data_IF_642647611040
#
_entry.id   IF_642647611040
#
_cell.length_a   1.000
_cell.length_b   1.000
_cell.length_c   1.000
_cell.angle_alpha   90.00
_cell.angle_beta   90.00
_cell.angle_gamma   90.00
#
_symmetry.space_group_name_H-M   'P 1'
#
loop_
_entity.id
_entity.type
_entity.pdbx_description
1 polymer ?
#
# COMPACT_ATOMS: atom_id res chain seq x y z
N UNK A 1 16.09 -15.25 -0.50
CA UNK A 1 15.03 -15.56 -1.82
C UNK A 1 13.80 -15.53 -0.79
N UNK A 2 12.72 -14.89 -0.76
CA UNK A 2 11.78 -15.32 -0.93
C UNK A 2 10.53 -15.65 -1.57
N UNK A 3 10.02 -16.53 -1.19
CA UNK A 3 8.31 -17.40 -1.92
C UNK A 3 7.91 -16.53 -2.82
N UNK A 4 7.79 -17.04 -3.53
CA UNK A 4 6.44 -15.56 -4.76
C UNK A 4 5.19 -15.63 -4.01
N UNK A 5 4.34 -15.08 -3.83
CA UNK A 5 2.94 -14.74 -2.98
C UNK A 5 2.34 -14.39 -3.98
N UNK A 6 0.83 -15.18 -5.18
CA UNK A 6 -0.03 -15.33 -5.30
C UNK A 6 -1.13 -14.94 -4.26
N UNK A 7 -1.97 -13.59 -5.11
CA UNK A 7 -3.48 -13.48 -4.55
C UNK A 7 -4.01 -14.27 -5.43
N UNK A 8 -5.24 -14.79 -4.63
CA UNK A 8 -6.56 -14.89 -5.59
C UNK A 8 -7.26 -13.73 -5.19
N UNK A 9 -7.59 -12.83 -6.11
CA UNK A 9 -8.88 -11.52 -5.88
C UNK A 9 -10.38 -12.40 -6.11
N UNK A 10 -11.25 -12.17 -4.81
CA UNK A 10 -12.29 -12.03 -4.97
C UNK A 10 -12.93 -11.08 -4.68
N UNK A 11 -13.69 -10.10 -5.83
CA UNK A 11 -14.10 -9.11 -5.22
C UNK A 11 -15.66 -8.82 -5.38
N UNK A 12 -15.82 -9.23 -3.47
CA UNK A 12 -17.40 -8.73 -2.90
C UNK A 12 -17.98 -7.55 -3.53
N UNK A 13 -18.93 -7.65 -4.36
CA UNK A 13 -19.36 -6.10 -4.66
C UNK A 13 -20.15 -5.68 -2.92
N UNK A 14 -19.96 -4.25 -3.24
CA UNK A 14 -20.28 -3.76 -1.43
C UNK A 14 -21.92 -3.90 -1.37
N UNK A 15 -22.09 -4.76 -1.58
CA UNK A 15 -23.77 -5.27 -0.86
C UNK A 15 -23.27 -4.80 1.00
N UNK A 16 -24.01 -3.88 1.36
CA UNK A 16 -23.86 -3.91 2.88
C UNK A 16 -23.22 -2.47 3.46
N UNK A 17 -22.68 -1.82 2.36
CA UNK A 17 -22.13 -0.03 2.68
C UNK A 17 -23.29 0.81 2.90
N UNK A 18 -23.45 1.82 4.18
CA UNK A 18 -24.52 1.95 4.23
C UNK A 18 -24.19 3.95 4.58
N UNK A 19 -23.13 3.79 3.25
CA UNK A 19 -22.42 5.14 3.56
C UNK A 19 -21.81 5.28 1.87
N UNK A 20 -22.00 6.65 1.14
CA UNK A 20 -21.48 6.74 -0.31
C UNK A 20 -20.14 7.70 -0.20
N UNK A 21 -19.29 6.93 0.35
CA UNK A 21 -17.74 8.05 0.05
C UNK A 21 -17.40 8.46 -1.00
N UNK A 22 -16.93 9.70 -0.20
CA UNK A 22 -16.50 10.63 -2.09
C UNK A 22 -16.10 10.31 -2.77
N UNK A 23 -15.08 8.98 -2.62
CA UNK A 23 -14.25 9.19 -3.68
C UNK A 23 -14.50 7.28 -4.14
N UNK A 24 -15.64 7.11 -3.50
CA UNK A 24 -15.79 5.34 -4.05
C UNK A 24 -17.08 5.49 -5.13
N UNK A 25 -16.65 4.94 -6.28
CA UNK A 25 -17.93 4.81 -7.39
C UNK A 25 -18.74 3.63 -7.21
N UNK A 26 -19.45 3.73 -6.17
CA UNK A 26 -20.84 2.42 -6.16
C UNK A 26 -21.34 1.94 -7.12
N UNK A 27 -21.62 2.84 -7.85
CA UNK A 27 -22.53 2.92 -9.00
C UNK A 27 -22.17 1.77 -10.35
N UNK A 28 -20.79 2.32 -10.34
CA UNK A 28 -19.51 1.69 -12.17
C UNK A 28 -19.49 0.36 -11.21
N UNK A 29 -18.54 -0.08 -9.75
CA UNK A 29 -18.33 -1.06 -9.26
C UNK A 29 -19.32 -2.62 -9.17
N UNK A 30 -20.28 -1.87 -9.30
CA UNK A 30 -21.87 -2.97 -9.03
C UNK A 30 -22.01 -2.86 -10.11
N UNK A 31 -21.91 -2.27 -11.58
CA UNK A 31 -22.27 -2.44 -12.60
C UNK A 31 -22.12 -3.71 -13.39
N UNK A 32 -21.15 -4.92 -12.64
CA UNK A 32 -21.73 -6.31 -12.89
C UNK A 32 -22.68 -7.07 -12.03
N UNK A 33 -23.05 -7.23 -13.17
CA UNK A 33 -24.67 -8.17 -11.78
C UNK A 33 -24.47 -9.50 -11.91
N UNK A 34 -22.95 -9.93 -11.90
CA UNK A 34 -22.80 -11.38 -11.26
C UNK A 34 -23.17 -12.09 -9.91
N UNK A 35 -23.91 -12.20 -9.81
CA UNK A 35 -23.84 -12.74 -8.06
C UNK A 35 -22.50 -13.84 -7.77
N UNK A 36 -22.04 -13.15 -6.94
CA UNK A 36 -20.94 -13.52 -6.00
C UNK A 36 -21.30 -14.59 -5.40
N UNK A 37 -21.31 -15.90 -5.11
CA UNK A 37 -21.85 -17.00 -4.44
C UNK A 37 -20.50 -18.13 -4.63
N UNK A 38 -21.04 -19.10 -4.03
CA UNK A 38 -19.97 -20.13 -3.63
C UNK A 38 -19.61 -20.45 -4.92
N UNK A 39 -20.10 -20.59 -6.27
CA UNK A 39 -20.12 -21.03 -7.58
C UNK A 39 -19.12 -20.38 -8.48
N UNK A 40 -19.19 -19.16 -8.04
CA UNK A 40 -18.20 -18.33 -8.65
C UNK A 40 -17.09 -18.15 -7.72
N UNK A 41 -16.96 -18.10 -6.34
CA UNK A 41 -16.04 -18.47 -5.76
C UNK A 41 -15.12 -19.07 -5.95
N UNK A 42 -15.43 -20.34 -6.11
CA UNK A 42 -15.12 -22.05 -6.54
C UNK A 42 -13.86 -21.53 -7.94
N UNK A 43 -15.05 -21.54 -8.88
CA UNK A 43 -14.27 -21.12 -10.28
C UNK A 43 -13.01 -19.68 -10.10
N UNK A 44 -13.42 -19.11 -9.87
CA UNK A 44 -12.43 -18.11 -9.62
C UNK A 44 -10.90 -18.55 -8.86
N UNK A 45 -10.90 -19.52 -7.57
CA UNK A 45 -9.91 -20.43 -7.11
C UNK A 45 -9.24 -21.32 -8.03
N UNK A 46 -9.99 -22.11 -8.12
CA UNK A 46 -9.95 -22.91 -9.94
C UNK A 46 -9.11 -22.72 -10.77
N UNK A 47 -9.96 -21.30 -11.09
CA UNK A 47 -9.18 -21.16 -12.27
C UNK A 47 -7.59 -20.65 -12.26
N UNK A 48 -6.98 -20.01 -11.01
CA UNK A 48 -6.17 -19.15 -10.68
C UNK A 48 -5.08 -20.55 -10.41
N UNK A 49 -5.93 -21.34 -9.45
CA UNK A 49 -4.53 -22.39 -9.35
C UNK A 49 -4.19 -22.90 -10.40
N UNK A 50 -4.81 -23.08 -11.44
CA UNK A 50 -4.54 -24.17 -12.85
C UNK A 50 -3.16 -23.50 -13.53
N UNK A 51 -3.14 -21.77 -13.19
CA UNK A 51 -2.20 -20.76 -14.05
C UNK A 51 -0.95 -21.02 -13.02
N UNK A 52 -0.91 -21.20 -11.55
CA UNK A 52 -0.02 -21.34 -10.35
C UNK A 52 0.80 -22.51 -10.65
N UNK A 53 2.14 -22.65 -11.60
CA UNK A 53 2.80 -23.74 -11.90
C UNK A 53 4.00 -24.08 -10.63
N UNK A 54 4.15 -22.70 -9.59
CA UNK A 54 5.06 -22.83 -8.92
C UNK A 54 4.38 -23.30 -7.51
N UNK A 55 5.06 -24.81 -7.15
CA UNK A 55 4.72 -25.41 -6.15
C UNK A 55 5.40 -24.73 -4.75
N UNK A 56 6.44 -24.14 -4.39
CA UNK A 56 6.53 -23.57 -3.26
C UNK A 56 6.09 -22.23 -3.21
N UNK A 57 4.86 -22.08 -3.95
CA UNK A 57 4.54 -20.64 -3.74
C UNK A 57 4.16 -20.16 -2.42
N UNK A 58 3.74 -18.98 -2.03
CA UNK A 58 2.81 -18.65 -1.24
C UNK A 58 0.98 -18.60 -1.90
N UNK A 59 0.17 -19.09 -1.19
CA UNK A 59 -1.30 -18.67 -2.21
C UNK A 59 -2.11 -18.21 -1.52
N UNK A 60 -2.95 -17.21 -1.62
CA UNK A 60 -4.03 -16.27 -0.70
C UNK A 60 -5.21 -15.99 -1.13
N UNK A 61 -5.97 -16.14 -0.55
CA UNK A 61 -7.89 -16.21 -0.95
C UNK A 61 -7.83 -14.81 -0.63
N UNK A 62 -8.24 -13.77 -1.26
CA UNK A 62 -8.15 -12.39 -0.47
C UNK A 62 -9.54 -11.59 -1.41
N UNK A 63 -10.62 -12.06 -0.42
CA UNK A 63 -11.87 -10.87 -0.29
C UNK A 63 -11.83 -9.75 -0.46
N UNK A 64 -11.64 -9.07 -1.28
CA UNK A 64 -12.00 -7.32 -1.55
C UNK A 64 -13.10 -6.96 -1.92
N UNK A 65 -13.09 -5.51 -2.21
CA UNK A 65 -14.61 -4.67 -1.48
C UNK A 65 -14.73 -3.74 -0.08
N UNK A 66 -14.26 -3.38 0.95
CA UNK A 66 -13.93 -2.81 1.55
C UNK A 66 -14.97 -3.34 2.95
N UNK A 67 -15.83 -4.55 2.35
CA UNK A 67 -17.09 -4.39 3.34
C UNK A 67 -17.90 -5.98 4.00
N UNK A 68 -16.32 -6.66 3.30
CA UNK A 68 -16.93 -8.07 3.21
C UNK A 68 -17.77 -8.15 4.72
N UNK A 69 -17.23 -7.94 5.47
CA UNK A 69 -18.23 -7.97 7.53
C UNK A 69 -19.84 -7.47 7.22
N UNK A 70 -19.82 -6.32 6.75
CA UNK A 70 -20.97 -5.56 6.43
C UNK A 70 -22.14 -6.13 5.69
N UNK A 71 -21.53 -7.33 4.94
CA UNK A 71 -22.84 -8.21 4.40
C UNK A 71 -23.51 -9.45 4.74
N UNK A 72 -24.71 -10.03 4.75
CA UNK A 72 -25.46 -11.28 5.39
C UNK A 72 -24.67 -12.09 6.03
N UNK A 73 -24.44 -12.38 7.57
CA UNK A 73 -23.66 -13.58 8.03
C UNK A 73 -23.63 -14.49 6.96
N UNK A 74 -24.87 -15.47 6.81
CA UNK A 74 -24.99 -16.39 6.15
C UNK A 74 -24.27 -16.57 4.86
N UNK A 75 -23.81 -15.04 4.34
CA UNK A 75 -23.24 -15.14 2.79
C UNK A 75 -21.64 -15.09 3.07
N UNK A 76 -21.38 -14.36 4.46
CA UNK A 76 -20.11 -14.70 4.78
C UNK A 76 -19.80 -16.06 5.17
N UNK A 77 -20.74 -16.61 5.70
CA UNK A 77 -20.39 -18.29 5.37
C UNK A 77 -20.19 -19.24 4.58
N UNK A 78 -21.01 -18.54 3.39
CA UNK A 78 -21.03 -19.69 2.31
C UNK A 78 -19.50 -18.88 1.20
N UNK A 79 -19.19 -18.09 1.43
CA UNK A 79 -17.88 -17.61 0.26
C UNK A 79 -16.64 -18.30 1.06
N UNK A 80 -16.49 -17.82 2.55
CA UNK A 80 -15.38 -18.28 3.26
C UNK A 80 -15.72 -19.91 3.57
N UNK A 81 -16.67 -20.73 3.60
CA UNK A 81 -16.28 -21.89 3.49
C UNK A 81 -16.06 -22.70 2.30
N UNK A 82 -15.80 -22.07 1.09
CA UNK A 82 -15.12 -22.48 -0.03
C UNK A 82 -13.85 -22.16 0.12
N UNK A 83 -13.34 -21.01 0.48
CA UNK A 83 -11.84 -20.46 0.87
C UNK A 83 -11.32 -21.41 1.92
N UNK A 84 -12.07 -21.82 3.21
CA UNK A 84 -11.51 -22.55 3.82
C UNK A 84 -11.66 -24.10 3.37
N UNK A 85 -12.36 -24.73 2.48
CA UNK A 85 -12.16 -26.04 1.55
C UNK A 85 -10.88 -25.97 1.22
N UNK A 86 -10.47 -24.93 0.18
CA UNK A 86 -9.08 -25.32 -0.47
C UNK A 86 -8.06 -24.79 0.43
N UNK A 87 -7.76 -23.85 1.78
CA UNK A 87 -7.37 -24.03 2.73
C UNK A 87 -6.75 -25.55 3.91
N UNK A 88 -7.67 -26.49 3.70
CA UNK A 88 -8.10 -27.37 4.61
C UNK A 88 -6.81 -28.43 3.89
N UNK A 89 -7.72 -28.49 2.72
CA UNK A 89 -6.57 -29.15 1.54
C UNK A 89 -5.87 -29.12 1.14
N UNK A 90 -4.94 -27.62 1.65
CA UNK A 90 -3.02 -27.79 1.59
C UNK A 90 -3.61 -26.90 0.29
N UNK A 91 -4.09 -26.12 -0.79
CA UNK A 91 -3.98 -25.34 -1.79
C UNK A 91 -3.59 -23.90 -2.02
N UNK A 92 -4.62 -23.54 -0.82
CA UNK A 92 -4.43 -22.27 -0.11
C UNK A 92 -3.45 -22.43 1.14
N UNK A 93 -2.77 -21.35 1.42
CA UNK A 93 -1.80 -21.20 2.56
C UNK A 93 -2.75 -19.61 3.49
N UNK A 94 -3.11 -18.95 2.93
CA UNK A 94 -3.71 -17.82 3.74
C UNK A 94 -5.25 -17.12 3.14
N UNK A 95 -6.20 -16.77 4.15
CA UNK A 95 -7.61 -16.44 3.86
C UNK A 95 -7.59 -14.56 4.10
N UNK A 96 -7.38 -13.84 3.38
CA UNK A 96 -7.20 -12.52 3.84
C UNK A 96 -9.07 -11.71 3.33
N UNK A 97 -9.01 -10.57 4.04
CA UNK A 97 -10.41 -10.28 3.67
C UNK A 97 -10.13 -8.37 4.04
N UNK A 98 -10.80 -7.67 3.55
CA UNK A 98 -11.11 -5.99 3.71
C UNK A 98 -12.62 -5.84 4.15
N UNK A 99 -12.16 -4.95 5.07
CA UNK A 99 -13.79 -4.37 5.57
C UNK A 99 -13.80 -2.83 6.39
N UNK A 100 -14.86 -2.67 6.89
CA UNK A 100 -14.77 -1.19 8.04
C UNK A 100 -14.64 -1.27 9.15
N UNK A 101 -14.01 -0.27 10.01
CA UNK A 101 -13.53 -0.67 11.42
C UNK A 101 -14.89 -1.17 12.26
N UNK A 102 -15.87 -0.72 11.97
CA UNK A 102 -17.55 -0.49 12.52
C UNK A 102 -18.40 -1.65 12.55
N UNK A 103 -17.58 -2.67 11.76
CA UNK A 103 -18.47 -3.53 11.24
C UNK A 103 -17.57 -4.63 12.08
N UNK A 104 -17.27 -5.10 13.29
CA UNK A 104 -15.80 -5.54 13.50
C UNK A 104 -16.71 -5.86 15.18
N UNK A 105 -17.30 -7.37 15.04
CA UNK A 105 -17.14 -7.07 17.74
C UNK A 105 -17.17 -8.51 17.14
N UNK A 106 -17.84 -9.28 18.28
CA UNK A 106 -17.01 -11.04 18.66
C UNK A 106 -17.54 -12.02 18.38
N UNK A 107 -18.92 -11.50 17.82
CA UNK A 107 -19.56 -12.50 16.58
C UNK A 107 -19.35 -12.75 15.35
N UNK A 108 -18.82 -11.91 14.64
CA UNK A 108 -17.87 -11.43 13.92
C UNK A 108 -16.82 -12.42 13.53
N UNK A 109 -16.00 -11.71 14.66
CA UNK A 109 -14.47 -12.01 14.48
C UNK A 109 -14.66 -13.69 15.18
N UNK A 110 -15.51 -14.34 15.93
CA UNK A 110 -16.04 -15.79 16.39
C UNK A 110 -15.91 -16.07 14.83
N UNK A 111 -16.93 -16.01 13.89
CA UNK A 111 -17.25 -16.41 12.49
C UNK A 111 -15.98 -16.48 11.57
N UNK A 112 -15.16 -15.53 11.77
CA UNK A 112 -13.84 -15.06 11.15
C UNK A 112 -13.08 -16.21 11.02
N UNK A 113 -12.80 -16.88 12.86
CA UNK A 113 -12.06 -17.81 13.54
C UNK A 113 -12.47 -19.27 12.80
N UNK A 114 -13.91 -19.58 12.93
CA UNK A 114 -14.31 -20.84 12.16
C UNK A 114 -14.02 -20.96 10.78
N UNK A 115 -14.03 -19.87 10.31
CA UNK A 115 -13.68 -20.76 8.90
C UNK A 115 -11.92 -19.80 8.63
N UNK A 116 -11.30 -19.92 9.29
CA UNK A 116 -9.57 -20.14 9.66
C UNK A 116 -9.01 -18.50 8.30
N UNK A 117 -9.98 -18.07 9.01
CA UNK A 117 -9.30 -16.31 8.60
C UNK A 117 -7.87 -15.80 9.16
N UNK A 118 -6.86 -15.61 8.65
CA UNK A 118 -5.81 -15.10 8.92
C UNK A 118 -5.77 -13.88 8.94
N UNK A 119 -6.18 -12.90 8.00
CA UNK A 119 -5.75 -11.72 8.06
C UNK A 119 -7.10 -10.58 7.47
N UNK A 120 -7.26 -9.69 8.47
CA UNK A 120 -7.74 -8.68 8.47
C UNK A 120 -7.37 -7.36 8.20
N UNK A 121 -8.28 -6.69 7.09
CA UNK A 121 -7.31 -5.56 6.64
C UNK A 121 -8.76 -4.40 7.14
N UNK A 122 -8.52 -3.24 7.63
CA UNK A 122 -9.53 -2.35 7.77
C UNK A 122 -9.39 -0.96 7.21
N UNK A 123 -10.19 -0.60 6.11
CA UNK A 123 -10.34 0.57 5.37
C UNK A 123 -10.41 1.75 6.00
N UNK A 124 -9.92 2.11 7.20
CA UNK A 124 -9.34 3.07 7.83
C UNK A 124 -9.58 4.55 7.49
N UNK A 125 -8.61 4.71 6.50
CA UNK A 125 -8.28 6.35 5.41
C UNK A 125 -7.70 6.86 6.04
N UNK A 126 -8.26 7.43 6.82
CA UNK A 126 -7.32 9.19 7.71
C UNK A 126 -7.37 8.94 9.72
N UNK A 127 -7.13 9.33 10.50
CA UNK A 127 -7.34 9.44 11.40
C UNK A 127 -7.21 10.70 12.20
N UNK A 128 -8.08 11.68 10.80
CA UNK A 128 -8.46 12.91 11.50
C UNK A 128 -10.09 12.94 11.25
N UNK A 129 -10.67 13.08 12.18
CA UNK A 129 -12.06 13.52 12.44
C UNK A 129 -12.57 14.57 11.35
N UNK A 130 -11.97 15.62 10.59
CA UNK A 130 -12.37 16.71 9.94
C UNK A 130 -12.35 15.71 8.45
N UNK A 131 -11.42 15.14 8.56
CA UNK A 131 -11.15 14.02 6.88
C UNK A 131 -12.17 13.58 6.44
N UNK A 132 -12.21 12.59 8.01
CA UNK A 132 -13.45 11.03 8.19
C UNK A 132 -14.93 11.95 7.68
N UNK A 133 -15.23 12.71 8.17
CA UNK A 133 -16.36 13.50 8.03
C UNK A 133 -16.27 14.33 6.61
N UNK A 134 -15.40 14.89 6.03
CA UNK A 134 -15.48 15.44 4.49
C UNK A 134 -15.38 14.40 3.55
N UNK A 135 -14.83 12.89 3.73
CA UNK A 135 -14.53 12.09 2.85
C UNK A 135 -16.04 11.16 2.91
N UNK A 136 -16.90 11.60 3.52
CA UNK A 136 -18.40 10.63 3.94
C UNK A 136 -17.99 9.49 4.46
N UNK A 137 -17.19 9.52 5.59
CA UNK A 137 -16.89 7.80 6.11
C UNK A 137 -17.72 8.12 7.29
N UNK A 138 -18.01 6.64 7.51
CA UNK A 138 -19.23 6.75 8.99
C UNK A 138 -18.91 6.07 10.15
N UNK A 139 -17.23 5.96 9.79
CA UNK A 139 -16.75 5.00 11.49
C UNK A 139 -15.62 5.97 11.81
N UNK A 140 -15.73 5.92 13.25
CA UNK A 140 -14.64 7.00 13.75
C UNK A 140 -13.47 6.66 14.54
N UNK A 141 -12.73 7.54 14.97
CA UNK A 141 -11.23 7.10 14.96
C UNK A 141 -11.38 5.93 16.27
N UNK A 142 -12.42 6.01 17.06
CA UNK A 142 -12.75 5.16 18.41
C UNK A 142 -13.34 3.86 17.61
N UNK A 143 -13.91 3.80 16.53
CA UNK A 143 -14.02 2.22 16.03
C UNK A 143 -12.45 1.84 15.42
N UNK A 144 -11.79 2.28 15.26
CA UNK A 144 -10.47 1.73 14.28
C UNK A 144 -9.59 1.21 15.53
N UNK A 145 -9.38 1.85 16.92
CA UNK A 145 -9.21 1.57 17.89
C UNK A 145 -9.72 -0.08 18.68
N UNK A 146 -11.07 0.14 18.97
CA UNK A 146 -11.31 -1.01 19.17
C UNK A 146 -11.42 -1.95 18.13
N UNK A 147 -11.52 -2.03 17.00
CA UNK A 147 -11.71 -3.12 15.79
C UNK A 147 -10.06 -3.41 15.85
N UNK A 148 -9.16 -2.62 15.96
CA UNK A 148 -8.00 -3.19 15.93
C UNK A 148 -7.12 -4.33 16.87
N UNK A 149 -7.86 -3.62 18.13
CA UNK A 149 -7.49 -4.13 19.26
C UNK A 149 -8.11 -5.88 19.37
N UNK A 150 -9.55 -5.59 19.23
CA UNK A 150 -10.34 -6.57 19.18
C UNK A 150 -9.67 -8.24 18.00
N UNK A 151 -9.10 -7.13 16.36
CA UNK A 151 -8.83 -8.02 15.61
C UNK A 151 -7.36 -9.06 15.81
N UNK A 152 -6.39 -8.08 16.92
CA UNK A 152 -5.00 -8.51 17.78
C UNK A 152 -5.70 -9.80 18.61
N UNK A 153 -6.37 -9.21 19.44
CA UNK A 153 -7.01 -9.85 20.62
C UNK A 153 -7.23 -11.28 19.92
N UNK A 154 -8.24 -11.55 18.95
CA UNK A 154 -8.18 -12.63 18.05
C UNK A 154 -7.06 -13.39 18.00
N UNK A 155 -6.03 -12.77 17.96
CA UNK A 155 -4.77 -13.39 16.84
C UNK A 155 -5.05 -13.46 15.51
N UNK A 156 -5.42 -12.44 15.00
CA UNK A 156 -5.37 -12.22 13.21
C UNK A 156 -4.22 -11.60 13.07
N UNK A 157 -3.73 -11.24 11.90
CA UNK A 157 -3.23 -10.13 11.33
C UNK A 157 -3.36 -9.18 11.15
N UNK A 158 -3.18 -7.92 12.01
CA UNK A 158 -4.10 -7.10 11.66
C UNK A 158 -3.44 -5.59 10.35
N UNK A 159 -3.97 -5.59 9.27
CA UNK A 159 -4.22 -4.73 8.35
C UNK A 159 -5.00 -3.39 8.58
N UNK A 160 -3.92 -2.30 8.00
CA UNK A 160 -4.84 -0.65 7.77
C UNK A 160 -4.32 -0.59 6.23
N UNK A 161 -5.65 0.76 5.51
CA UNK A 161 -5.74 0.67 4.72
C UNK A 161 -5.41 2.44 4.92
N UNK A 162 -4.54 3.22 4.89
CA UNK A 162 -4.75 4.48 4.23
C UNK A 162 -4.92 5.46 2.99
N UNK A 163 -5.23 6.69 3.56
CA UNK A 163 -5.10 7.55 1.76
C UNK A 163 -4.72 9.14 1.93
N UNK A 164 -3.68 9.09 1.28
CA UNK A 164 -3.34 10.38 1.71
C UNK A 164 -3.90 11.49 0.65
N UNK A 165 -3.74 12.56 0.91
CA UNK A 165 -4.56 13.69 1.19
C UNK A 165 -6.20 13.41 0.17
N UNK A 166 -7.20 13.35 1.06
CA UNK A 166 -8.03 12.96 0.66
C UNK A 166 -8.94 14.63 1.00
N UNK A 167 -10.41 14.97 1.12
CA UNK A 167 -10.85 16.27 1.63
C UNK A 167 -10.58 16.35 2.80
N UNK A 168 -9.97 18.07 3.29
CA UNK A 168 -9.58 18.16 4.35
C UNK A 168 -8.45 18.15 4.63
N UNK A 169 -7.57 17.06 3.99
CA UNK A 169 -5.58 16.77 4.23
C UNK A 169 -5.27 17.91 4.43
N UNK A 170 -4.37 17.54 4.54
CA UNK A 170 -2.82 18.12 4.09
C UNK A 170 -1.71 17.89 4.56
N UNK A 171 -0.27 17.97 3.85
CA UNK A 171 0.71 17.05 4.70
C UNK A 171 1.20 16.82 6.23
N UNK A 172 1.04 18.03 7.09
CA UNK A 172 0.54 17.90 8.66
C UNK A 172 -0.44 16.49 9.07
N UNK A 173 -1.34 16.51 8.06
CA UNK A 173 -2.18 15.66 8.60
C UNK A 173 -2.57 14.48 8.48
N UNK A 174 -1.62 14.10 6.93
CA UNK A 174 -1.20 12.84 6.73
C UNK A 174 -0.07 12.39 7.50
N UNK A 175 0.96 12.77 7.79
CA UNK A 175 1.82 12.50 8.90
C UNK A 175 1.40 12.57 10.43
N UNK A 176 0.45 13.33 10.88
CA UNK A 176 -0.26 12.60 12.22
C UNK A 176 -1.38 11.49 12.05
N UNK A 177 -1.77 11.01 11.11
CA UNK A 177 -2.41 10.36 10.54
C UNK A 177 -1.58 8.63 11.23
N UNK A 178 -0.82 9.10 9.86
CA UNK A 178 0.77 7.72 10.08
C UNK A 178 1.48 7.82 11.30
N UNK A 179 1.44 9.13 11.97
CA UNK A 179 1.67 8.57 13.71
C UNK A 179 0.89 7.88 14.27
N UNK A 180 -0.62 8.24 13.88
CA UNK A 180 -1.67 6.93 15.07
C UNK A 180 -1.68 5.87 14.83
N UNK A 181 -1.38 5.70 13.19
CA UNK A 181 -1.08 4.07 12.55
C UNK A 181 0.26 3.62 13.81
N UNK A 182 0.99 4.12 13.36
CA UNK A 182 2.12 3.53 14.50
C UNK A 182 2.03 3.28 15.78
N UNK A 183 1.07 4.12 16.70
CA UNK A 183 0.80 3.56 17.78
C UNK A 183 -0.41 2.77 17.83
N UNK A 184 -1.37 2.28 16.99
CA UNK A 184 -1.83 1.11 17.04
C UNK A 184 -1.46 0.34 16.54
N UNK A 185 -0.30 -0.19 16.03
CA UNK A 185 0.79 -1.05 15.44
C UNK A 185 0.17 -2.77 14.74
N UNK A 186 -0.68 -2.02 13.44
CA UNK A 186 -1.16 -2.92 12.38
C UNK A 186 0.44 -3.89 12.04
N UNK A 187 0.09 -4.98 11.51
CA UNK A 187 1.05 -6.13 11.28
C UNK A 187 1.45 -5.02 9.47
N UNK A 188 0.28 -4.62 9.18
CA UNK A 188 0.68 -4.62 7.48
C UNK A 188 -0.30 -2.85 7.04
N UNK A 189 0.14 -2.79 6.55
CA UNK A 189 -0.54 -1.26 5.77
C UNK A 189 -0.38 -1.12 4.20
N UNK A 190 -1.33 -0.64 3.90
CA UNK A 190 -1.53 -0.08 2.25
C UNK A 190 -1.50 1.53 2.69
N UNK A 191 -1.12 1.84 1.49
CA UNK A 191 -0.85 2.99 1.16
C UNK A 191 -1.56 3.58 -0.23
N UNK A 192 -2.42 4.19 -0.37
CA UNK A 192 -2.73 4.95 -1.36
C UNK A 192 -3.07 6.54 -1.74
N UNK A 193 -2.61 6.86 -2.73
CA UNK A 193 -2.45 8.48 -3.17
C UNK A 193 -4.58 8.82 -3.20
N UNK A 194 -5.03 9.93 -2.32
CA UNK A 194 -6.55 9.95 -2.87
C UNK A 194 -6.78 10.66 -4.95
N UNK A 195 -7.61 9.78 -5.31
CA UNK A 195 -7.81 10.31 -6.57
C UNK A 195 -8.85 10.61 -7.02
N UNK A 196 -9.60 11.13 -7.73
CA UNK A 196 -10.72 11.69 -8.53
C UNK A 196 -11.40 10.60 -9.48
N UNK A 197 -12.26 9.52 -9.08
CA UNK A 197 -12.60 9.07 -9.35
C UNK A 197 -14.10 9.44 -10.52
N UNK A 198 -14.33 9.06 -11.41
CA UNK A 198 -15.67 9.62 -12.16
C UNK A 198 -17.03 9.08 -11.31
N UNK A 199 -17.98 9.78 -11.75
CA UNK A 199 -19.09 9.54 -11.14
C UNK A 199 -18.90 8.85 -9.63
N UNK A 200 -18.11 10.10 -9.09
CA UNK A 200 -18.33 9.96 -7.45
C UNK A 200 -18.68 11.83 -6.68
N UNK A 201 -18.84 11.79 -5.52
CA UNK A 201 -19.14 13.31 -5.13
C UNK A 201 -17.59 14.27 -4.97
N UNK A 202 -16.28 13.30 -5.06
CA UNK A 202 -15.42 13.93 -5.29
C UNK A 202 -15.07 14.30 -6.54
N UNK A 203 -15.49 14.06 -7.58
CA UNK A 203 -15.29 14.82 -9.10
C UNK A 203 -16.48 16.22 -8.88
N UNK A 204 -17.04 15.75 -8.31
CA UNK A 204 -18.32 17.20 -8.47
C UNK A 204 -17.14 18.02 -7.39
N UNK A 205 -16.62 17.80 -6.00
CA UNK A 205 -15.58 18.75 -5.69
C UNK A 205 -14.88 19.41 -6.12
N UNK A 206 -14.21 18.21 -7.60
CA UNK A 206 -13.00 18.92 -8.29
C UNK A 206 -13.76 20.08 -9.11
N UNK A 207 -14.59 19.44 -9.91
CA UNK A 207 -14.89 20.59 -10.96
C UNK A 207 -15.62 21.76 -10.44
N UNK A 208 -16.12 21.78 -9.38
CA UNK A 208 -16.28 22.88 -8.14
C UNK A 208 -15.34 23.48 -7.47
N UNK A 209 -14.56 22.95 -7.36
CA UNK A 209 -13.02 24.17 -6.67
C UNK A 209 -13.48 23.51 -5.43
N UNK A 210 -13.97 22.63 -4.98
CA UNK A 210 -13.59 22.79 -3.50
C UNK A 210 -12.76 21.48 -3.02
N UNK A 211 -12.52 20.78 -4.35
CA UNK A 211 -11.29 20.06 -3.80
C UNK A 211 -10.27 20.07 -5.00
N UNK A 212 -8.65 20.21 -4.26
CA UNK A 212 -7.61 19.78 -5.60
C UNK A 212 -6.85 18.96 -5.08
N UNK A 213 -6.33 17.58 -5.95
CA UNK A 213 -5.67 16.20 -5.54
C UNK A 213 -4.59 16.66 -5.42
N UNK A 214 -3.60 16.29 -4.95
CA UNK A 214 -2.30 16.20 -4.72
C UNK A 214 -1.44 16.33 -6.43
N UNK A 215 -0.59 17.02 -6.66
CA UNK A 215 0.24 17.00 -7.86
C UNK A 215 0.82 15.40 -7.33
N UNK A 216 1.37 14.83 -8.41
CA UNK A 216 1.88 13.34 -8.66
C UNK A 216 3.22 13.26 -7.90
N UNK A 217 4.61 14.52 -7.97
CA UNK A 217 5.55 15.24 -7.51
C UNK A 217 5.20 15.32 -5.47
N UNK A 218 3.72 15.96 -5.13
CA UNK A 218 3.92 16.17 -3.82
C UNK A 218 3.01 14.81 -2.66
N UNK A 219 2.17 14.17 -3.79
CA UNK A 219 1.86 12.66 -3.55
C UNK A 219 3.14 11.50 -3.64
N UNK A 220 4.33 11.71 -4.00
CA UNK A 220 5.83 10.85 -3.80
C UNK A 220 6.11 11.51 -2.57
N UNK A 221 6.03 12.77 -2.42
CA UNK A 221 6.94 13.11 -1.28
C UNK A 221 6.47 13.14 0.06
N UNK A 222 5.13 13.10 0.07
CA UNK A 222 4.51 12.58 1.52
C UNK A 222 4.53 10.72 1.78
N UNK A 223 4.55 10.07 0.43
CA UNK A 223 4.07 9.01 0.25
C UNK A 223 5.44 7.79 0.54
N UNK A 224 6.75 8.77 0.47
CA UNK A 224 7.57 8.45 0.87
C UNK A 224 8.20 8.66 2.00
N UNK A 225 7.77 9.49 2.71
CA UNK A 225 7.72 10.01 4.22
C UNK A 225 7.52 8.54 4.97
N UNK A 226 6.06 8.89 4.66
CA UNK A 226 4.95 7.65 5.65
C UNK A 226 5.60 6.53 5.18
N UNK A 227 6.09 6.07 4.67
CA UNK A 227 6.66 4.71 3.89
C UNK A 227 7.62 4.20 4.58
N UNK A 228 8.70 5.49 5.11
CA UNK A 228 9.77 5.24 5.93
C UNK A 228 9.51 5.03 7.52
N UNK A 229 8.12 6.19 7.73
CA UNK A 229 7.53 5.64 9.33
C UNK A 229 7.73 4.23 9.47
N UNK A 230 6.80 4.07 8.98
CA UNK A 230 6.17 3.00 8.59
C UNK A 230 7.27 1.56 8.39
N UNK A 231 8.19 1.50 8.11
CA UNK A 231 9.01 0.86 7.77
C UNK A 231 10.22 0.90 8.94
N UNK A 232 10.24 2.20 9.66
CA UNK A 232 11.24 2.07 10.62
C UNK A 232 10.67 1.79 12.31
N UNK A 233 9.01 1.59 11.98
CA UNK A 233 8.59 0.84 12.79
C UNK A 233 7.97 -0.83 13.03
N UNK A 234 8.85 -0.91 11.95
CA UNK A 234 8.27 -2.91 11.47
C UNK A 234 6.82 -2.55 11.01
N UNK A 235 6.24 -2.10 10.23
CA UNK A 235 4.60 -1.94 9.82
C UNK A 235 5.23 -2.22 8.34
N UNK A 236 4.88 -3.48 7.71
CA UNK A 236 4.96 -4.16 6.51
C UNK A 236 4.13 -3.49 5.98
N UNK A 237 4.62 -2.66 5.05
CA UNK A 237 3.88 -1.84 3.74
C UNK A 237 3.67 -3.06 2.16
N UNK A 238 2.48 -4.03 2.37
CA UNK A 238 2.36 -4.27 1.15
C UNK A 238 2.16 -3.90 -0.31
N UNK A 239 1.32 -2.81 0.15
CA UNK A 239 0.80 -1.72 -1.49
C UNK A 239 1.42 -0.57 -1.40
N UNK A 240 1.60 0.28 -2.40
CA UNK A 240 1.42 1.84 -2.42
C UNK A 240 0.92 2.42 -3.76
N UNK A 241 0.41 2.78 -3.77
CA UNK A 241 -0.64 2.97 -4.97
C UNK A 241 -1.49 2.33 -5.37
N UNK A 242 -2.46 2.63 -6.69
CA UNK A 242 -3.59 1.50 -6.56
C UNK A 242 -3.09 0.61 -8.00
N UNK A 243 -3.41 -0.50 -7.92
CA UNK A 243 -3.64 -1.33 -8.73
C UNK A 243 -4.19 -0.84 -10.69
N UNK A 244 -3.90 -0.84 -11.39
CA UNK A 244 -4.03 -0.31 -12.34
C UNK A 244 -4.87 -1.79 -13.12
N UNK A 245 -6.09 -1.48 -12.59
CA UNK A 245 -7.03 -2.80 -13.83
C UNK A 245 -7.47 -2.13 -15.68
N UNK A 246 -8.01 -3.14 -16.38
CA UNK A 246 -8.66 -2.03 -17.38
C UNK A 246 -9.47 -0.82 -17.51
N UNK A 247 -10.37 -1.08 -16.03
CA UNK A 247 -10.82 0.01 -15.78
C UNK A 247 -10.58 1.27 -15.45
N UNK A 248 -9.53 1.06 -14.33
CA UNK A 248 -8.69 2.43 -13.47
C UNK A 248 -7.39 2.65 -14.30
N UNK A 249 -7.96 3.49 -15.00
CA UNK A 249 -7.05 4.50 -16.19
C UNK A 249 -7.32 5.98 -16.30
N UNK A 250 -5.88 6.66 -16.49
CA UNK A 250 -6.17 8.46 -16.69
C UNK A 250 -7.13 8.30 -18.36
N UNK A 251 -8.54 9.34 -18.02
CA UNK A 251 -9.18 9.57 -18.94
C UNK A 251 -10.34 8.53 -19.44
N UNK A 252 -10.49 7.16 -18.20
CA UNK A 252 -11.45 5.99 -18.41
C UNK A 252 -12.12 6.95 -17.28
N UNK A 253 -11.99 5.90 -15.87
CA UNK A 253 -12.45 6.37 -15.00
C UNK A 253 -11.76 7.22 -13.39
N UNK A 254 -10.76 7.52 -13.97
CA UNK A 254 -9.63 8.52 -13.19
C UNK A 254 -9.84 9.64 -13.58
N UNK A 255 -10.61 10.91 -13.21
CA UNK A 255 -10.45 12.29 -13.71
C UNK A 255 -9.41 13.31 -13.65
N UNK A 256 -8.91 12.93 -12.07
CA UNK A 256 -8.02 14.09 -11.32
C UNK A 256 -7.11 13.15 -10.05
N UNK A 257 -5.67 13.52 -10.23
CA UNK A 257 -5.10 12.81 -9.10
C UNK A 257 -3.86 12.45 -9.38
N UNK A 258 -3.14 12.07 -8.45
CA UNK A 258 -1.54 11.22 -8.46
C UNK A 258 -1.07 10.64 -9.16
N UNK A 259 -1.81 9.74 -9.94
CA UNK A 259 -1.99 8.34 -10.65
C UNK A 259 -0.56 8.02 -11.30
N UNK A 260 0.00 6.98 -11.05
CA UNK A 260 0.79 6.11 -12.11
C UNK A 260 0.55 4.89 -11.85
N UNK A 261 0.99 4.14 -12.89
CA UNK A 261 0.81 2.83 -12.59
C UNK A 261 2.01 2.10 -11.77
N UNK A 262 3.11 2.83 -11.59
CA UNK A 262 4.27 2.30 -11.27
C UNK A 262 4.61 3.17 -9.84
N UNK A 263 3.66 3.78 -9.21
CA UNK A 263 3.51 4.99 -8.02
C UNK A 263 4.52 4.47 -6.66
N UNK A 264 5.12 2.79 -6.78
CA UNK A 264 5.62 2.60 -5.84
C UNK A 264 6.75 2.39 -6.25
N UNK A 265 7.19 2.20 -7.83
CA UNK A 265 8.84 2.32 -8.14
C UNK A 265 8.99 3.47 -8.09
N UNK A 266 7.94 4.90 -8.23
CA UNK A 266 8.14 6.21 -8.08
C UNK A 266 8.88 6.66 -6.67
N UNK A 267 8.30 5.95 -5.82
CA UNK A 267 8.49 6.55 -4.02
C UNK A 267 9.63 5.65 -4.16
N UNK A 268 9.69 4.51 -4.47
CA UNK A 268 11.35 4.00 -4.07
C UNK A 268 12.52 4.30 -4.74
N UNK A 269 12.15 4.97 -5.90
CA UNK A 269 13.26 5.45 -6.47
C UNK A 269 13.79 6.96 -5.89
N UNK A 270 12.69 7.59 -5.67
CA UNK A 270 12.84 8.98 -4.81
C UNK A 270 13.83 8.62 -3.29
N UNK A 271 13.24 7.66 -2.56
CA UNK A 271 14.53 7.19 -1.64
C UNK A 271 15.28 6.85 -2.05
N UNK A 272 15.74 5.59 -3.01
CA UNK A 272 17.00 5.38 -3.23
C UNK A 272 17.98 6.67 -3.60
N UNK A 273 17.33 7.88 -4.75
CA UNK A 273 18.22 8.81 -4.96
C UNK A 273 18.63 9.77 -3.92
N UNK A 274 17.60 9.73 -2.73
CA UNK A 274 18.29 10.19 -1.46
C UNK A 274 19.08 10.01 -0.62
N UNK A 275 19.31 8.34 -0.81
CA UNK A 275 20.46 7.71 -0.27
C UNK A 275 21.54 7.99 -0.10
N UNK A 276 21.68 7.82 -1.57
CA UNK A 276 22.81 7.98 -3.09
C UNK A 276 23.34 9.49 -2.87
N UNK A 277 22.05 10.24 -2.77
CA UNK A 277 23.02 11.96 -2.67
C UNK A 277 23.27 12.10 -1.37
N UNK A 278 22.82 11.51 -0.18
CA UNK A 278 23.15 11.81 1.20
C UNK A 278 24.53 11.14 1.03
N UNK A 279 24.95 9.67 1.51
CA UNK A 279 26.20 9.00 1.22
C UNK A 279 27.00 9.92 0.41
N UNK A 280 26.83 9.86 -0.53
CA UNK A 280 27.64 10.71 -1.46
C UNK A 280 28.11 12.15 -0.66
N UNK A 281 27.47 13.12 -0.51
CA UNK A 281 27.97 14.15 0.67
C UNK A 281 28.63 14.43 1.53
N UNK A 282 28.02 13.16 1.84
CA UNK A 282 28.62 12.38 3.79
C UNK A 282 30.36 11.90 3.62
N UNK A 283 30.49 11.12 2.86
CA UNK A 283 31.21 9.84 2.80
C UNK A 283 32.58 10.23 1.56
N UNK A 284 31.76 10.86 0.22
CA UNK A 284 32.70 11.14 -1.00
C UNK A 284 32.87 12.52 -1.13
N UNK A 285 33.34 13.06 -0.51
CA UNK A 285 33.21 14.83 -0.36
C UNK A 285 34.30 15.09 -1.17
N UNK A 286 35.72 14.18 -1.13
CA UNK A 286 36.71 14.14 -1.96
C UNK A 286 36.54 13.51 -3.39
N UNK A 287 36.15 12.70 -3.84
CA UNK A 287 36.02 11.83 -4.46
C UNK A 287 35.18 12.36 -6.23
N UNK A 288 36.32 13.12 -7.06
CA UNK A 288 35.42 13.54 -8.48
C UNK A 288 34.97 12.60 -9.07
N UNK A 289 35.16 11.14 -9.08
CA UNK A 289 34.95 10.11 -9.46
C UNK A 289 34.15 9.03 -8.84
N UNK A 290 32.65 8.88 -9.13
CA UNK A 290 32.10 7.50 -7.98
C UNK A 290 30.98 6.68 -8.64
N UNK A 291 31.49 5.53 -8.22
CA UNK A 291 30.73 4.53 -9.23
C UNK A 291 29.34 3.77 -8.45
N UNK A 292 28.32 3.66 -9.01
CA UNK A 292 27.21 3.30 -8.19
C UNK A 292 27.18 1.44 -8.45
N UNK A 293 27.25 0.88 -8.07
CA UNK A 293 26.45 -0.56 -8.10
C UNK A 293 25.61 -1.29 -7.57
N UNK A 294 24.42 -1.68 -8.77
CA UNK A 294 22.94 -1.95 -8.33
C UNK A 294 22.80 -3.35 -9.16
N UNK A 295 22.07 -4.29 -8.44
CA UNK A 295 21.34 -5.17 -8.98
C UNK A 295 20.65 -5.01 -9.95
N UNK A 296 20.92 -5.72 -11.19
CA UNK A 296 20.27 -5.23 -12.39
C UNK A 296 18.62 -5.37 -12.21
N UNK A 297 18.12 -5.68 -11.18
CA UNK A 297 16.33 -5.80 -10.89
C UNK A 297 16.08 -4.62 -10.44
N UNK A 298 16.95 -3.55 -9.72
CA UNK A 298 16.40 -2.12 -8.78
C UNK A 298 17.01 -1.17 -10.05
N UNK A 299 17.24 -1.43 -10.83
CA UNK A 299 18.31 -0.12 -12.22
C UNK A 299 16.80 0.56 -12.38
N UNK A 300 15.92 -0.10 -12.49
CA UNK A 300 14.13 1.05 -12.74
C UNK A 300 14.00 1.62 -12.28
N UNK A 301 14.00 1.41 -10.50
CA UNK A 301 13.85 2.18 -9.35
C UNK A 301 14.77 3.04 -9.29
N UNK A 302 16.10 2.73 -9.80
CA UNK A 302 17.57 3.88 -9.92
C UNK A 302 17.45 4.91 -10.58
N UNK A 303 16.83 4.76 -11.74
CA UNK A 303 16.22 5.23 -12.48
C UNK A 303 14.53 5.89 -12.94
N UNK A 304 14.01 5.62 -11.98
CA UNK A 304 12.51 5.95 -11.97
C UNK A 304 12.03 7.18 -12.58
N UNK A 305 10.85 7.22 -13.02
CA UNK A 305 10.24 8.34 -13.74
C UNK A 305 11.67 9.36 -14.43
N UNK A 306 12.03 8.10 -15.56
CA UNK A 306 12.55 8.83 -16.73
C UNK A 306 14.19 9.82 -16.46
N UNK A 307 14.24 8.95 -15.27
CA UNK A 307 15.78 9.57 -14.56
C UNK A 307 15.27 10.97 -13.89
N UNK A 308 14.54 11.11 -13.45
CA UNK A 308 14.01 12.84 -12.80
C UNK A 308 14.78 13.11 -11.83
N UNK A 309 14.58 11.72 -10.85
CA UNK A 309 15.45 11.85 -9.29
C UNK A 309 16.74 12.30 -9.12
N UNK A 310 17.39 10.87 -10.54
CA UNK A 310 18.76 10.80 -10.29
C UNK A 310 19.40 11.94 -10.82
N UNK A 311 18.11 12.62 -11.76
CA UNK A 311 19.15 13.38 -12.64
C UNK A 311 19.26 15.16 -11.57
N UNK A 312 18.04 15.06 -10.70
CA UNK A 312 18.03 16.04 -9.60
C UNK A 312 19.70 16.00 -8.67
N UNK A 313 19.54 14.64 -8.10
CA UNK A 313 20.86 14.44 -7.75
C UNK A 313 22.07 14.69 -8.29
N UNK A 314 22.36 14.35 -10.03
CA UNK A 314 23.76 14.65 -10.51
C UNK A 314 24.13 16.19 -10.87
N UNK A 315 22.40 17.13 -10.90
CA UNK A 315 22.67 18.46 -10.66
C UNK A 315 22.69 18.91 -9.31
N UNK A 316 22.71 18.50 -8.45
CA UNK A 316 23.50 18.88 -6.75
C UNK A 316 24.37 18.32 -6.43
N UNK A 317 25.49 17.51 -7.51
CA UNK A 317 26.46 16.54 -6.87
C UNK A 317 27.29 16.95 -8.09
N UNK A 318 27.12 18.51 -9.25
CA UNK A 318 28.03 18.86 -10.14
C UNK A 318 29.28 18.57 -10.46
N UNK A 319 30.17 18.25 -9.19
CA UNK A 319 31.16 18.22 -8.83
C UNK A 319 31.90 16.56 -9.09
N UNK A 320 30.87 16.11 -9.24
CA UNK A 320 31.17 14.37 -9.32
C UNK A 320 30.97 13.51 -10.63
N UNK A 321 31.58 13.05 -11.23
CA UNK A 321 31.33 12.11 -12.07
C UNK A 321 30.73 10.41 -11.60
N UNK A 322 29.60 10.62 -11.57
CA UNK A 322 28.70 9.20 -11.37
C UNK A 322 28.35 8.31 -12.62
N UNK A 323 29.30 6.91 -12.21
CA UNK A 323 29.30 6.23 -13.11
C UNK A 323 27.82 4.78 -12.68
N UNK A 324 27.17 4.30 -13.33
CA UNK A 324 26.49 3.28 -13.14
C UNK A 324 26.72 2.00 -13.51
N UNK A 325 26.50 0.62 -12.87
CA UNK A 325 26.96 -0.34 -12.89
C UNK A 325 26.12 -1.73 -12.78
N UNK A 326 26.09 -2.45 -13.40
CA UNK A 326 24.70 -2.96 -12.40
C UNK A 326 25.84 -4.67 -12.68
N UNK A 327 25.46 -5.19 -11.22
CA UNK A 327 26.31 -6.12 -10.73
C UNK A 327 25.32 -7.67 -9.89
N UNK A 328 25.35 -8.72 -10.17
CA UNK A 328 24.21 -9.51 -9.66
C UNK A 328 24.83 -9.99 -8.47
N UNK A 329 26.00 -9.74 -8.14
CA UNK A 329 26.52 -9.87 -6.69
C UNK A 329 25.98 -9.34 -5.68
N UNK A 330 25.12 -7.90 -5.80
CA UNK A 330 24.72 -6.60 -5.28
C UNK A 330 23.61 -7.24 -4.53
N UNK A 331 22.76 -7.56 -3.64
CA UNK A 331 21.68 -7.49 -2.93
C UNK A 331 20.45 -7.02 -3.77
N UNK A 332 19.40 -7.32 -3.59
CA UNK A 332 17.83 -6.39 -4.21
C UNK A 332 17.39 -5.33 -3.06
N UNK A 333 17.63 -4.39 -3.43
CA UNK A 333 17.02 -2.94 -2.48
C UNK A 333 18.89 -2.58 -2.00
N UNK A 334 19.94 -3.40 -2.25
CA UNK A 334 21.17 -2.28 -1.61
C UNK A 334 21.80 -1.28 -2.81
N UNK A 335 22.61 -0.97 -2.31
CA UNK A 335 23.34 -0.18 -3.43
C UNK A 335 24.91 0.17 -2.63
N UNK A 336 25.91 0.07 -3.38
CA UNK A 336 27.41 -0.47 -3.52
C UNK A 336 27.86 1.29 -4.10
N UNK A 337 28.57 2.23 -3.21
CA UNK A 337 29.11 3.05 -3.21
C UNK A 337 30.67 3.24 -3.20
N UNK A 338 31.29 3.51 -4.47
CA UNK A 338 32.48 3.47 -4.39
C UNK A 338 33.46 4.47 -5.42
N UNK A 339 34.31 4.80 -4.48
CA UNK A 339 35.70 5.40 -5.33
C UNK A 339 36.83 4.52 -5.04
N UNK A 340 37.86 5.19 -5.87
CA UNK A 340 39.35 4.70 -5.78
C UNK A 340 39.90 4.22 -4.21
N UNK A 341 39.09 5.16 -3.07
CA UNK A 341 40.23 4.21 -2.06
C UNK A 341 38.73 3.70 -1.26
N UNK A 342 37.78 3.69 -1.18
CA UNK A 342 36.96 3.00 -0.14
C UNK A 342 35.73 2.31 -1.04
N UNK A 343 35.13 1.75 -0.48
CA UNK A 343 33.38 1.63 -0.73
C UNK A 343 32.63 1.49 0.55
N UNK A 344 31.36 1.86 -0.13
CA UNK A 344 30.17 1.53 1.14
C UNK A 344 28.80 0.65 0.15
N UNK A 345 28.62 -0.47 1.31
CA UNK A 345 27.53 -1.05 0.79
C UNK A 345 26.18 -0.99 1.81
N UNK A 346 24.93 -0.25 1.37
CA UNK A 346 24.12 0.47 1.92
C UNK A 346 23.14 -0.60 1.64
N UNK A 347 22.41 -1.20 2.17
CA UNK A 347 20.57 -1.55 2.41
C UNK A 347 19.79 -0.55 2.58
N UNK A 348 18.95 -0.37 1.69
CA UNK A 348 18.18 1.00 1.48
C UNK A 348 17.21 1.21 2.42
N UNK A 349 16.52 0.12 2.96
CA UNK A 349 15.80 0.09 3.89
C UNK A 349 16.02 0.04 5.40
N UNK A 350 17.30 -0.31 5.88
CA UNK A 350 17.96 -0.51 7.04
C UNK A 350 18.73 1.25 7.54
N UNK A 351 19.02 1.67 6.07
CA UNK A 351 19.67 2.88 5.90
C UNK A 351 18.53 3.73 6.64
N UNK A 352 17.41 3.51 5.59
CA UNK A 352 15.59 4.42 6.35
C UNK A 352 15.27 4.21 7.25
N UNK A 353 15.15 2.95 8.20
CA UNK A 353 15.19 2.60 9.47
C UNK A 353 15.65 3.71 10.33
N UNK A 354 17.24 3.19 10.07
CA UNK A 354 18.36 4.01 11.25
C UNK A 354 18.29 5.27 11.11
N UNK A 355 18.24 5.97 9.75
CA UNK A 355 17.99 7.55 9.65
C UNK A 355 16.73 7.70 10.44
N UNK A 356 15.68 7.52 10.16
CA UNK A 356 14.35 7.86 10.52
C UNK A 356 14.51 7.78 12.46
N UNK A 357 14.78 6.56 12.91
CA UNK A 357 15.39 6.74 13.89
C UNK A 357 16.20 7.74 14.61
N UNK A 358 17.23 7.58 13.98
CA UNK A 358 18.34 9.13 14.67
C UNK A 358 17.90 10.32 14.42
N UNK A 359 16.61 10.53 13.37
CA UNK A 359 16.16 11.38 13.16
C UNK A 359 14.30 11.98 14.09
N UNK A 360 14.04 10.84 14.26
CA UNK A 360 12.83 10.94 14.96
C UNK A 360 12.82 11.76 16.60
N UNK A 361 14.11 11.74 17.49
CA UNK A 361 13.71 12.61 18.15
C UNK A 361 14.88 14.39 18.33
N UNK A 362 14.97 14.79 16.84
CA UNK A 362 15.71 15.82 16.51
C UNK A 362 14.82 16.45 15.59
N UNK A 363 13.91 16.18 14.38
CA UNK A 363 13.72 16.60 13.51
C UNK A 363 11.76 16.56 13.71
N UNK A 364 11.32 17.09 14.69
CA UNK A 364 9.50 17.46 14.88
C UNK A 364 9.59 18.90 16.06
#
# INVERSE_FOLDING_TARGET
MGKTHYIIPIFVPHEGCPHNCVFCNQNSITGNENKVDKYYTKNIIEEYLDTIKNKDATIEVSFFGGTFTAIDINRQKELLSVAKEYKDKGYVDYIHMSTRPDYINHEILQNLKDYSVDIIELGIQSLDEEVLLKSGRGHTIEDVEIASNLIKKYGFTLGHQIMLGLPGDNFKKDIETAKKVIKIKPNICRIYPALVVKNTPMEDMYYNNLYTPYSLKKAIEITKIVYQMFLANNIKVIRIGLQPTEEINIGKDLVAGPFHPAFRELVEGSIINDVVKEKIKEEFTKSEHVILEVNPKDISKLYANKKEFFNEVKKELVLKNIKVIQKNHVDKFNIIIKDENKFVNIDIYDYTKSKYIKGYSKAL
#
